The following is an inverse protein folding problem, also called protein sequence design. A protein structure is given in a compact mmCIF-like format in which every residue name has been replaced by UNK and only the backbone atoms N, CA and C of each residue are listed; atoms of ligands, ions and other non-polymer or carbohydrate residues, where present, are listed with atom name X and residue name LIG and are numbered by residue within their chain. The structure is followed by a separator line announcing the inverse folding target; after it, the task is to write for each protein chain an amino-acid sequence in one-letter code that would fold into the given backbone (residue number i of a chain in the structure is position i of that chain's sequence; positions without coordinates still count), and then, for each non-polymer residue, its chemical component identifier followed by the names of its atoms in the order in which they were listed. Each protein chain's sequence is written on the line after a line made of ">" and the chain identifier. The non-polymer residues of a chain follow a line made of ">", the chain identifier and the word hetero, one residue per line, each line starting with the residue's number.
data_IF_277454861392
#
_entry.id   IF_277454861392
#
_cell.length_a   1.000
_cell.length_b   1.000
_cell.length_c   1.000
_cell.angle_alpha   90.00
_cell.angle_beta   90.00
_cell.angle_gamma   90.00
#
_symmetry.space_group_name_H-M   'P 1'
#
loop_
_entity.id
_entity.type
_entity.pdbx_description
1 polymer ?
#
# COMPACT_ATOMS: atom_id res chain seq x y z
N UNK A 1 4.30 -28.02 9.22
CA UNK A 1 4.10 -27.19 8.65
C UNK A 1 5.22 -27.22 7.25
N UNK A 2 4.70 -27.40 6.54
CA UNK A 2 5.33 -27.84 5.43
C UNK A 2 5.64 -26.11 4.33
N UNK A 3 6.23 -25.60 4.54
CA UNK A 3 6.37 -24.04 4.03
C UNK A 3 7.19 -24.51 1.99
N UNK A 4 6.43 -24.77 1.43
CA UNK A 4 6.78 -24.88 -0.21
C UNK A 4 7.11 -23.22 -0.22
N UNK A 5 8.58 -23.07 -1.16
CA UNK A 5 8.58 -21.72 -1.89
C UNK A 5 8.40 -22.04 -3.17
N UNK A 6 8.16 -20.84 -2.97
CA UNK A 6 7.38 -20.00 -4.61
C UNK A 6 8.67 -19.72 -5.30
N UNK A 7 9.12 -20.35 -6.47
CA UNK A 7 9.51 -20.07 -7.42
C UNK A 7 9.88 -18.97 -8.08
N UNK A 8 10.20 -18.20 -8.01
CA UNK A 8 10.29 -16.81 -8.72
C UNK A 8 11.21 -17.05 -10.45
N UNK A 9 10.51 -17.41 -11.54
CA UNK A 9 10.64 -17.69 -12.47
C UNK A 9 11.56 -16.28 -12.78
N UNK A 10 12.63 -16.41 -13.25
CA UNK A 10 13.70 -15.51 -14.05
C UNK A 10 13.65 -15.28 -15.21
N UNK A 11 12.56 -14.48 -15.49
CA UNK A 11 12.58 -14.09 -17.25
C UNK A 11 13.93 -13.55 -17.40
N UNK A 12 14.76 -14.64 -18.30
CA UNK A 12 15.72 -14.10 -18.88
C UNK A 12 15.82 -12.61 -19.78
N UNK A 13 16.43 -12.09 -19.13
CA UNK A 13 17.02 -10.70 -20.03
C UNK A 13 17.66 -11.16 -21.16
N UNK A 14 17.22 -11.47 -22.49
CA UNK A 14 17.46 -11.17 -24.14
C UNK A 14 18.15 -10.04 -24.03
N UNK A 15 19.40 -10.23 -24.49
CA UNK A 15 20.70 -9.55 -24.69
C UNK A 15 20.20 -8.57 -25.88
N UNK A 16 19.79 -7.41 -25.55
CA UNK A 16 19.64 -6.14 -26.50
C UNK A 16 20.85 -5.80 -26.89
N UNK A 17 21.18 -6.13 -28.31
CA UNK A 17 22.88 -5.30 -28.31
C UNK A 17 23.15 -4.14 -27.63
N UNK A 18 24.16 -4.06 -27.32
CA UNK A 18 25.19 -2.89 -26.82
C UNK A 18 25.24 -1.76 -28.34
N UNK A 19 24.12 -1.23 -28.33
CA UNK A 19 24.27 0.42 -28.99
C UNK A 19 25.30 1.14 -28.21
N UNK A 20 26.10 1.91 -28.95
CA UNK A 20 27.13 2.54 -28.24
C UNK A 20 26.44 3.87 -27.90
N UNK A 21 26.61 3.77 -26.38
CA UNK A 21 25.93 4.91 -25.31
C UNK A 21 26.83 5.84 -25.60
N UNK A 22 27.89 6.34 -26.51
CA UNK A 22 28.83 7.63 -26.20
C UNK A 22 28.17 8.44 -27.66
N UNK A 23 27.97 10.02 -27.34
CA UNK A 23 27.71 10.69 -28.62
C UNK A 23 29.08 11.04 -29.54
N UNK A 24 28.79 11.17 -30.33
CA UNK A 24 30.07 11.09 -31.64
C UNK A 24 30.49 12.37 -31.90
N UNK A 25 31.27 13.43 -31.89
CA UNK A 25 31.57 14.38 -32.42
C UNK A 25 30.99 15.36 -33.30
N UNK A 26 30.59 14.50 -34.50
CA UNK A 26 29.80 14.61 -35.43
C UNK A 26 28.22 15.33 -34.96
N UNK A 27 27.73 14.03 -33.91
CA UNK A 27 26.51 14.35 -33.64
C UNK A 27 26.24 15.56 -32.99
N UNK A 28 27.48 16.05 -32.02
CA UNK A 28 27.54 17.55 -31.15
C UNK A 28 27.17 18.56 -31.97
N UNK A 29 28.27 18.15 -33.39
CA UNK A 29 27.86 19.38 -34.18
C UNK A 29 26.71 19.36 -35.25
N UNK A 30 26.22 18.67 -35.32
CA UNK A 30 25.16 18.34 -35.67
C UNK A 30 23.94 19.30 -34.76
N UNK A 31 23.60 19.15 -33.41
CA UNK A 31 23.20 19.87 -32.40
C UNK A 31 23.26 21.27 -32.75
N UNK A 32 24.38 21.38 -32.34
CA UNK A 32 24.67 23.28 -32.67
C UNK A 32 24.33 23.51 -34.00
N UNK A 33 24.20 23.24 -35.14
CA UNK A 33 23.40 23.62 -36.15
C UNK A 33 22.53 23.64 -36.53
N UNK A 34 21.19 22.51 -36.05
CA UNK A 34 20.19 22.73 -36.02
C UNK A 34 19.55 23.92 -34.80
N UNK A 35 20.54 24.21 -33.75
CA UNK A 35 19.90 25.28 -33.00
C UNK A 35 19.31 24.39 -31.72
N UNK A 36 19.59 22.91 -31.33
CA UNK A 36 18.49 22.23 -30.62
C UNK A 36 19.49 22.33 -29.86
N UNK A 37 19.12 22.98 -28.66
CA UNK A 37 19.48 22.90 -27.29
C UNK A 37 20.68 23.15 -26.78
N UNK A 38 21.37 22.83 -25.63
CA UNK A 38 22.54 22.87 -24.96
C UNK A 38 23.33 21.28 -25.28
N UNK A 39 24.16 22.06 -25.97
CA UNK A 39 25.08 19.99 -26.16
C UNK A 39 26.28 19.86 -25.00
N UNK A 40 26.11 20.88 -24.41
CA UNK A 40 26.91 20.31 -23.03
C UNK A 40 27.11 19.14 -22.22
N UNK A 41 25.72 19.08 -21.92
CA UNK A 41 24.95 18.29 -20.88
C UNK A 41 24.78 16.73 -21.84
N UNK A 42 24.68 16.15 -22.65
CA UNK A 42 24.65 15.18 -23.80
C UNK A 42 25.84 13.94 -23.20
N UNK A 43 25.17 12.93 -22.28
CA UNK A 43 26.32 11.75 -22.41
C UNK A 43 25.79 10.54 -22.77
N UNK A 44 24.37 10.32 -23.64
CA UNK A 44 24.10 9.17 -24.03
C UNK A 44 23.40 9.88 -25.04
N UNK A 45 23.13 8.72 -26.55
CA UNK A 45 22.55 9.01 -27.55
C UNK A 45 20.82 8.88 -27.28
N UNK A 46 20.74 8.29 -26.21
CA UNK A 46 18.83 8.41 -25.44
C UNK A 46 18.56 9.50 -24.90
N UNK A 47 19.72 10.22 -24.33
CA UNK A 47 19.79 11.83 -24.17
C UNK A 47 19.21 12.67 -25.16
N UNK A 48 20.26 12.46 -26.55
CA UNK A 48 20.24 13.42 -27.53
C UNK A 48 19.45 13.34 -28.58
N UNK A 49 18.67 11.78 -28.29
CA UNK A 49 17.04 11.47 -28.51
C UNK A 49 16.11 12.60 -28.16
N UNK A 50 16.04 12.69 -26.95
CA UNK A 50 14.81 13.36 -26.29
C UNK A 50 15.03 14.56 -26.29
N UNK A 51 16.63 14.97 -26.22
CA UNK A 51 16.57 16.32 -26.63
C UNK A 51 16.14 16.79 -28.18
N UNK A 52 16.45 16.15 -29.15
CA UNK A 52 15.69 16.47 -30.32
C UNK A 52 14.34 15.90 -30.71
N UNK A 53 13.62 15.43 -30.01
CA UNK A 53 12.44 15.05 -29.87
C UNK A 53 11.89 16.35 -29.00
N UNK A 54 12.14 16.64 -28.27
CA UNK A 54 11.90 17.87 -27.81
C UNK A 54 12.05 19.85 -28.66
N UNK A 55 13.44 19.56 -29.35
CA UNK A 55 13.30 20.22 -30.31
C UNK A 55 12.39 20.31 -31.65
N UNK A 56 11.89 19.44 -31.91
CA UNK A 56 10.86 18.80 -32.87
C UNK A 56 9.30 19.10 -32.89
N UNK A 57 9.00 19.47 -31.81
CA UNK A 57 8.02 19.82 -30.70
C UNK A 57 7.38 22.08 -30.92
N UNK A 58 8.88 21.95 -31.22
CA UNK A 58 9.16 23.29 -31.07
C UNK A 58 9.57 23.94 -32.78
N UNK A 59 9.56 23.05 -33.81
CA UNK A 59 10.37 23.65 -34.70
C UNK A 59 9.13 23.79 -35.57
N UNK A 60 9.03 25.00 -36.10
CA UNK A 60 8.28 25.41 -37.24
C UNK A 60 8.90 25.02 -38.59
N UNK A 61 10.09 24.77 -38.83
CA UNK A 61 10.62 24.77 -39.82
C UNK A 61 11.68 23.22 -39.76
N UNK A 62 11.71 22.28 -40.50
CA UNK A 62 12.59 21.06 -40.66
C UNK A 62 14.07 21.91 -41.52
N UNK A 63 15.05 22.16 -40.89
CA UNK A 63 16.45 22.39 -41.73
C UNK A 63 17.22 21.40 -42.08
N UNK A 64 18.07 21.52 -42.88
CA UNK A 64 18.78 20.17 -43.19
C UNK A 64 19.40 19.48 -41.89
N UNK A 65 20.39 20.20 -41.20
CA UNK A 65 21.16 19.66 -40.19
C UNK A 65 20.06 18.58 -39.38
N UNK A 66 18.88 19.71 -39.09
CA UNK A 66 17.51 18.61 -38.34
C UNK A 66 17.25 17.40 -39.27
N UNK A 67 16.94 17.54 -40.33
CA UNK A 67 17.05 15.86 -41.11
C UNK A 67 17.89 14.93 -40.75
N UNK A 68 19.26 15.76 -40.73
CA UNK A 68 20.31 14.22 -40.40
C UNK A 68 20.39 13.99 -38.85
N UNK A 69 19.88 14.63 -38.11
CA UNK A 69 19.94 14.19 -36.70
C UNK A 69 18.65 13.40 -36.74
N UNK A 70 17.74 13.67 -37.08
CA UNK A 70 16.80 12.35 -37.26
C UNK A 70 17.16 11.29 -38.02
N UNK A 71 17.72 11.57 -38.89
CA UNK A 71 18.30 9.84 -39.35
C UNK A 71 19.28 9.18 -38.36
N UNK A 72 20.06 10.12 -37.95
CA UNK A 72 21.46 9.42 -37.43
C UNK A 72 20.69 8.92 -35.71
N UNK A 73 19.86 9.69 -35.09
CA UNK A 73 19.00 9.01 -34.03
C UNK A 73 17.54 8.38 -34.07
N UNK A 74 17.24 8.06 -35.85
CA UNK A 74 16.08 7.51 -35.38
C UNK A 74 15.89 5.71 -35.23
N UNK A 75 16.32 4.82 -34.97
CA UNK A 75 16.48 3.80 -33.80
C UNK A 75 16.42 3.98 -32.32
N UNK A 76 17.04 5.07 -32.13
CA UNK A 76 16.41 5.84 -30.46
C UNK A 76 15.27 6.78 -30.36
N UNK A 77 15.01 7.23 -31.41
CA UNK A 77 13.93 7.92 -31.50
C UNK A 77 12.76 6.94 -31.44
N UNK A 78 12.44 5.94 -32.09
CA UNK A 78 11.30 4.77 -32.70
C UNK A 78 11.19 3.94 -30.96
N UNK A 79 12.46 4.13 -30.44
CA UNK A 79 12.78 2.94 -29.22
C UNK A 79 12.35 4.20 -28.56
N UNK A 80 11.89 5.46 -27.96
CA UNK A 80 11.46 6.47 -27.32
C UNK A 80 9.55 6.30 -27.64
N UNK A 81 9.48 6.16 -28.57
CA UNK A 81 8.15 6.74 -29.23
C UNK A 81 7.54 5.23 -28.55
N UNK A 82 7.91 3.95 -29.15
CA UNK A 82 7.28 2.98 -28.23
C UNK A 82 7.45 2.62 -26.80
N UNK A 83 8.30 3.45 -26.31
CA UNK A 83 8.22 3.28 -24.59
C UNK A 83 7.17 4.47 -24.28
N UNK A 84 6.92 5.73 -24.75
CA UNK A 84 6.35 6.52 -24.21
C UNK A 84 4.67 5.72 -24.71
N UNK A 85 4.48 5.24 -25.66
CA UNK A 85 2.83 4.24 -26.16
C UNK A 85 2.68 3.54 -25.18
N UNK A 86 3.77 2.53 -24.82
CA UNK A 86 3.57 1.67 -23.60
C UNK A 86 3.53 1.90 -22.39
N UNK A 87 4.21 3.42 -22.12
CA UNK A 87 4.02 4.25 -20.71
C UNK A 87 2.49 4.54 -20.58
N UNK A 88 1.89 5.04 -21.86
CA UNK A 88 0.59 5.47 -21.90
C UNK A 88 -0.46 4.49 -21.62
N UNK A 89 -0.54 3.13 -22.32
CA UNK A 89 -0.87 2.28 -22.89
C UNK A 89 -1.14 1.33 -20.60
N UNK A 90 -0.04 1.66 -20.66
CA UNK A 90 -0.13 1.18 -18.76
C UNK A 90 -0.65 2.08 -17.99
N UNK A 91 -0.51 3.71 -18.19
CA UNK A 91 -1.39 4.69 -17.63
C UNK A 91 -3.10 4.37 -17.26
N UNK A 92 -3.33 4.14 -18.89
CA UNK A 92 -4.36 4.35 -18.85
C UNK A 92 -5.03 2.55 -18.62
N UNK A 93 -4.38 1.73 -18.22
CA UNK A 93 -4.63 0.22 -17.85
C UNK A 93 -4.75 0.74 -16.50
N UNK A 94 -4.17 0.99 -15.59
CA UNK A 94 -4.09 1.78 -14.35
C UNK A 94 -5.20 2.51 -14.03
N UNK A 95 -5.47 3.59 -14.81
CA UNK A 95 -6.76 4.50 -14.62
C UNK A 95 -7.90 3.51 -14.89
N UNK A 96 -8.00 2.66 -15.42
CA UNK A 96 -9.13 1.81 -15.54
C UNK A 96 -9.57 0.96 -14.68
N UNK A 97 -8.51 0.74 -13.85
CA UNK A 97 -8.29 0.03 -12.31
C UNK A 97 -8.70 0.73 -10.82
N UNK A 98 -8.13 1.62 -10.98
CA UNK A 98 -8.42 2.52 -10.03
C UNK A 98 -9.98 2.49 -9.62
N UNK A 99 -10.38 2.19 -8.59
CA UNK A 99 -11.42 2.83 -8.19
C UNK A 99 -12.07 4.28 -7.85
N UNK A 100 -10.98 5.09 -8.11
CA UNK A 100 -11.13 6.79 -7.77
C UNK A 100 -9.65 7.14 -8.06
N UNK A 101 -10.06 8.33 -8.62
CA UNK A 101 -8.04 9.27 -8.41
C UNK A 101 -8.54 9.60 -7.52
N UNK A 102 -9.20 9.91 -6.58
CA UNK A 102 -9.04 10.42 -5.07
C UNK A 102 -9.06 9.48 -3.98
N UNK A 103 -9.82 8.19 -4.53
CA UNK A 103 -10.28 7.15 -3.28
C UNK A 103 -9.14 6.37 -3.13
N UNK A 104 -8.81 5.46 -2.78
CA UNK A 104 -7.60 4.41 -2.70
C UNK A 104 -8.61 3.06 -1.29
N UNK A 105 -9.13 1.96 -2.46
CA UNK A 105 -9.49 1.05 -1.74
C UNK A 105 -8.46 0.00 -1.32
N UNK A 106 -8.22 -0.14 0.01
CA UNK A 106 -7.28 -1.16 0.64
C UNK A 106 -8.46 -2.71 1.04
N UNK A 107 -8.07 -3.91 0.45
CA UNK A 107 -8.79 -4.97 1.53
C UNK A 107 -7.57 -5.40 2.33
N UNK A 108 -7.85 -6.22 2.99
CA UNK A 108 -7.06 -7.50 3.93
C UNK A 108 -7.97 -8.21 4.46
N UNK A 109 -7.62 -9.72 4.22
CA UNK A 109 -8.28 -10.92 4.49
C UNK A 109 -7.61 -11.48 5.43
N UNK A 110 -7.98 -12.08 6.53
CA UNK A 110 -7.24 -12.83 7.48
C UNK A 110 -8.11 -14.23 7.91
N UNK A 111 -7.39 -15.09 7.43
CA UNK A 111 -8.50 -16.54 7.99
C UNK A 111 -7.43 -17.54 9.00
N UNK A 112 -7.69 -17.93 9.88
CA UNK A 112 -7.44 -18.42 10.79
C UNK A 112 -8.47 -20.00 11.23
N UNK A 113 -7.14 -21.02 11.11
CA UNK A 113 -7.70 -22.62 11.62
C UNK A 113 -6.48 -22.77 12.79
N UNK A 114 -7.19 -23.09 13.26
CA UNK A 114 -6.95 -23.31 15.23
C UNK A 114 -7.92 -24.21 16.26
N UNK A 115 -7.12 -24.60 17.12
CA UNK A 115 -7.34 -24.92 18.31
C UNK A 115 -6.58 -25.34 19.31
N UNK A 116 -7.21 -24.71 20.85
CA UNK A 116 -6.49 -24.74 21.90
C UNK A 116 -6.66 -26.20 22.21
N UNK A 117 -5.72 -26.41 23.38
CA UNK A 117 -6.04 -26.97 24.14
C UNK A 117 -4.86 -27.09 25.61
N UNK A 118 -6.05 -27.27 26.89
CA UNK A 118 -6.26 -26.73 27.98
C UNK A 118 -5.69 -27.85 29.25
N UNK A 119 -4.83 -27.98 30.38
CA UNK A 119 -4.09 -28.69 31.13
C UNK A 119 -4.31 -28.27 32.28
N UNK A 120 -3.85 -29.00 33.58
CA UNK A 120 -3.06 -28.16 34.20
C UNK A 120 -4.59 -28.03 35.57
N UNK A 121 -5.56 -27.81 35.31
CA UNK A 121 -6.51 -27.75 36.48
C UNK A 121 -7.31 -29.09 36.45
N UNK A 122 -7.59 -29.32 37.88
CA UNK A 122 -8.34 -30.74 38.31
C UNK A 122 -9.54 -30.26 38.21
N UNK A 123 -10.89 -31.39 37.60
CA UNK A 123 -11.94 -31.84 37.99
C UNK A 123 -12.71 -31.42 37.21
N UNK A 124 -13.74 -30.48 37.14
CA UNK A 124 -15.29 -30.11 36.31
C UNK A 124 -15.29 -28.96 35.61
N UNK A 125 -14.39 -28.52 36.43
CA UNK A 125 -13.77 -27.26 35.58
C UNK A 125 -13.06 -27.13 34.44
N UNK A 126 -11.49 -27.96 34.32
CA UNK A 126 -10.73 -28.51 33.23
C UNK A 126 -11.99 -28.85 32.03
N UNK A 127 -12.71 -29.78 32.44
CA UNK A 127 -14.12 -30.69 31.50
C UNK A 127 -14.66 -29.22 30.47
N UNK A 128 -15.55 -28.41 31.95
CA UNK A 128 -16.14 -27.46 30.92
C UNK A 128 -15.65 -26.45 30.27
N UNK A 129 -14.07 -26.33 30.19
CA UNK A 129 -13.17 -25.64 29.18
C UNK A 129 -13.25 -25.96 28.15
N UNK A 130 -12.81 -27.48 28.65
CA UNK A 130 -12.64 -27.79 27.48
C UNK A 130 -13.63 -28.37 26.24
N UNK A 131 -14.85 -28.49 26.80
CA UNK A 131 -15.93 -28.92 25.83
C UNK A 131 -16.36 -27.61 25.17
N UNK A 132 -16.47 -26.52 26.19
CA UNK A 132 -16.53 -25.03 25.48
C UNK A 132 -15.63 -24.61 24.32
N UNK A 133 -14.28 -24.90 24.52
CA UNK A 133 -13.08 -23.83 24.12
C UNK A 133 -12.05 -24.63 23.31
N UNK A 134 -12.20 -26.16 23.35
CA UNK A 134 -11.16 -27.16 23.02
C UNK A 134 -11.45 -27.27 21.61
N UNK A 135 -12.51 -26.74 21.21
CA UNK A 135 -12.76 -27.29 19.72
C UNK A 135 -11.86 -26.87 18.37
N UNK A 136 -11.59 -27.19 17.68
CA UNK A 136 -11.32 -26.43 16.37
C UNK A 136 -12.24 -25.40 15.24
N UNK A 137 -11.47 -24.36 15.52
CA UNK A 137 -12.52 -22.99 15.16
C UNK A 137 -11.78 -22.51 13.82
N UNK A 138 -12.34 -22.71 13.03
CA UNK A 138 -12.36 -21.62 11.71
C UNK A 138 -13.20 -20.19 11.69
N UNK A 139 -11.96 -19.29 11.42
CA UNK A 139 -12.32 -17.81 11.95
C UNK A 139 -12.02 -17.10 10.52
N UNK A 140 -12.25 -16.24 10.63
CA UNK A 140 -11.77 -15.16 9.54
C UNK A 140 -12.22 -13.60 9.76
N UNK A 141 -11.47 -12.43 9.01
CA UNK A 141 -11.69 -11.52 9.19
C UNK A 141 -11.06 -10.19 8.05
N UNK A 142 -12.28 -9.93 7.65
CA UNK A 142 -12.10 -8.91 6.06
C UNK A 142 -12.44 -7.37 7.01
N UNK A 143 -10.85 -7.06 6.09
CA UNK A 143 -10.99 -5.33 6.38
C UNK A 143 -11.06 -4.80 5.07
N UNK A 144 -11.47 -3.96 4.77
CA UNK A 144 -12.07 -2.87 3.54
C UNK A 144 -11.90 -1.47 3.87
N UNK A 145 -11.11 -0.84 3.61
CA UNK A 145 -10.55 0.36 4.09
C UNK A 145 -10.53 1.25 2.68
N UNK A 146 -11.24 2.33 2.85
CA UNK A 146 -11.39 3.48 1.87
C UNK A 146 -10.61 4.80 2.26
N UNK A 147 -9.64 5.12 1.91
CA UNK A 147 -9.02 6.43 1.84
C UNK A 147 -8.54 7.41 1.09
N UNK A 148 -9.22 8.82 0.93
CA UNK A 148 -9.73 9.37 0.40
C UNK A 148 -9.12 10.70 0.80
N UNK A 149 -8.33 11.42 -0.08
CA UNK A 149 -7.94 12.99 -0.18
C UNK A 149 -9.09 14.04 -1.15
N UNK A 150 -9.37 14.65 -0.59
CA UNK A 150 -10.33 15.83 -1.19
C UNK A 150 -8.90 17.08 -2.16
N UNK A 151 -8.05 17.76 -0.99
CA UNK A 151 -7.22 18.30 -0.73
C UNK A 151 -6.28 17.84 -1.18
N UNK A 152 -5.23 17.03 -1.11
CA UNK A 152 -4.58 16.10 -1.29
C UNK A 152 -3.41 16.47 -0.21
N UNK A 153 -3.84 16.82 1.23
CA UNK A 153 -2.95 17.24 2.41
C UNK A 153 -4.46 16.54 3.33
N UNK A 154 -5.16 16.19 2.53
CA UNK A 154 -6.39 15.29 4.04
C UNK A 154 -6.53 13.85 3.54
N UNK A 155 -6.98 13.95 4.75
CA UNK A 155 -7.72 11.94 5.20
C UNK A 155 -8.41 11.85 5.51
N UNK A 156 -9.92 11.47 4.82
CA UNK A 156 -10.75 10.45 4.98
C UNK A 156 -10.62 8.68 4.92
N UNK A 157 -10.69 8.65 6.21
CA UNK A 157 -10.74 6.76 6.70
C UNK A 157 -11.53 6.51 6.80
N UNK A 158 -12.52 5.06 5.94
CA UNK A 158 -13.71 4.80 6.47
C UNK A 158 -12.91 3.25 6.23
N UNK A 159 -13.35 2.54 7.40
CA UNK A 159 -13.06 1.12 7.55
C UNK A 159 -14.43 0.23 7.92
N UNK A 160 -14.59 -0.47 6.98
CA UNK A 160 -15.43 -1.22 7.14
C UNK A 160 -14.66 -2.96 7.45
N UNK A 161 -15.81 -3.48 8.36
CA UNK A 161 -15.41 -5.23 8.81
C UNK A 161 -16.23 -6.10 9.20
N UNK A 162 -15.93 -7.26 8.71
CA UNK A 162 -16.85 -8.42 8.61
C UNK A 162 -16.12 -9.57 9.12
N UNK A 163 -16.20 -10.42 10.34
CA UNK A 163 -15.59 -11.22 10.67
C UNK A 163 -16.50 -12.48 11.64
N UNK A 164 -16.16 -13.87 12.02
CA UNK A 164 -17.13 -14.71 12.39
C UNK A 164 -16.66 -15.13 14.33
N UNK A 165 -15.43 -14.27 14.32
CA UNK A 165 -14.67 -14.43 15.39
C UNK A 165 -15.45 -13.77 16.46
N UNK A 166 -15.59 -14.24 17.77
CA UNK A 166 -16.75 -13.36 18.70
C UNK A 166 -15.65 -13.37 19.73
N UNK A 167 -15.39 -12.48 20.00
CA UNK A 167 -14.52 -11.74 21.04
C UNK A 167 -15.37 -12.41 22.87
N UNK A 168 -16.16 -12.90 23.05
CA UNK A 168 -16.70 -12.85 24.56
C UNK A 168 -17.03 -14.95 24.39
N UNK A 169 -17.55 -15.53 23.58
CA UNK A 169 -17.41 -16.85 23.28
C UNK A 169 -16.36 -17.89 22.53
N UNK A 170 -15.64 -17.24 21.91
CA UNK A 170 -14.24 -18.15 21.15
C UNK A 170 -13.07 -18.24 21.93
N UNK A 171 -12.39 -19.47 22.12
CA UNK A 171 -10.86 -19.49 22.31
C UNK A 171 -9.96 -18.41 21.96
N UNK A 172 -10.24 -18.11 20.47
CA UNK A 172 -9.05 -16.99 20.02
C UNK A 172 -10.00 -15.45 20.36
N UNK A 173 -11.13 -15.20 20.94
CA UNK A 173 -11.87 -14.47 20.78
C UNK A 173 -11.78 -13.86 22.37
N UNK A 174 -10.85 -14.39 23.02
CA UNK A 174 -10.55 -13.62 24.37
C UNK A 174 -11.84 -14.76 25.99
N UNK A 175 -12.74 -15.58 25.00
CA UNK A 175 -13.57 -16.11 25.52
C UNK A 175 -12.96 -17.58 26.71
N UNK A 176 -11.95 -17.85 26.13
CA UNK A 176 -11.24 -18.56 27.03
C UNK A 176 -10.53 -18.38 28.49
N UNK A 177 -10.24 -19.36 29.87
CA UNK A 177 -10.19 -18.88 30.51
C UNK A 177 -8.52 -18.28 31.33
N UNK A 178 -7.78 -17.72 29.95
CA UNK A 178 -7.07 -17.14 29.98
C UNK A 178 -7.11 -16.37 28.64
N UNK A 179 -6.56 -15.05 28.66
CA UNK A 179 -6.45 -14.15 27.29
C UNK A 179 -5.51 -14.59 26.81
N UNK A 180 -4.48 -15.11 27.35
CA UNK A 180 -3.26 -15.62 26.14
C UNK A 180 -3.42 -16.22 24.73
N UNK A 181 -4.70 -16.45 24.34
CA UNK A 181 -5.04 -17.29 23.13
C UNK A 181 -5.75 -16.33 22.43
N UNK A 182 -6.10 -15.02 22.82
CA UNK A 182 -6.83 -14.40 22.11
C UNK A 182 -6.44 -13.24 20.96
N UNK A 183 -6.72 -13.30 20.21
CA UNK A 183 -6.13 -12.57 18.81
C UNK A 183 -6.81 -11.00 18.58
N UNK A 184 -5.87 -10.32 18.19
CA UNK A 184 -5.78 -9.19 17.76
C UNK A 184 -5.99 -9.01 16.13
N UNK A 185 -5.63 -9.96 15.63
CA UNK A 185 -6.01 -9.85 13.85
C UNK A 185 -7.24 -9.86 13.13
N UNK A 186 -7.81 -10.65 13.94
CA UNK A 186 -9.41 -11.40 13.50
C UNK A 186 -10.33 -11.35 14.81
N UNK A 187 -11.62 -10.59 14.41
CA UNK A 187 -12.44 -10.43 15.05
C UNK A 187 -13.67 -9.80 14.70
N UNK A 188 -14.62 -10.48 15.09
CA UNK A 188 -16.30 -9.99 15.02
C UNK A 188 -16.38 -8.27 15.51
N UNK A 189 -17.22 -7.83 13.93
CA UNK A 189 -17.82 -6.20 14.20
C UNK A 189 -18.63 -5.84 14.86
N UNK A 190 -19.53 -6.65 14.37
CA UNK A 190 -21.23 -6.92 15.11
C UNK A 190 -21.35 -7.72 16.11
N UNK A 191 -22.29 -7.73 16.59
CA UNK A 191 -22.98 -8.54 17.45
C UNK A 191 -23.50 -10.07 17.09
N UNK A 192 -23.69 -10.19 16.00
CA UNK A 192 -23.75 -11.23 14.98
C UNK A 192 -22.39 -11.32 13.88
N UNK A 193 -22.51 -13.00 13.96
CA UNK A 193 -21.04 -13.06 12.23
C UNK A 193 -21.75 -12.58 11.39
N UNK A 194 -20.51 -12.43 10.55
CA UNK A 194 -20.81 -12.44 8.66
C UNK A 194 -20.93 -11.01 8.71
N UNK A 195 -21.67 -9.85 9.50
CA UNK A 195 -22.54 -8.68 9.15
C UNK A 195 -21.45 -8.14 9.27
N UNK A 196 -21.27 -6.99 7.96
CA UNK A 196 -20.03 -6.12 8.00
C UNK A 196 -20.62 -4.56 8.98
N UNK A 197 -19.77 -4.09 9.10
CA UNK A 197 -19.81 -3.19 10.26
C UNK A 197 -18.70 -2.02 10.24
N UNK A 198 -19.46 -0.90 10.47
CA UNK A 198 -18.43 0.33 10.53
C UNK A 198 -17.30 0.49 11.61
N UNK A 199 -16.15 0.08 11.06
CA UNK A 199 -15.21 0.03 12.28
C UNK A 199 -13.67 1.21 12.32
N UNK A 200 -13.98 2.03 11.24
CA UNK A 200 -13.18 3.31 11.57
C UNK A 200 -14.06 3.99 10.87
N UNK A 201 -14.14 5.49 11.05
CA UNK A 201 -14.67 6.43 10.11
C UNK A 201 -14.54 7.81 10.87
N UNK A 202 -13.39 8.55 10.04
CA UNK A 202 -12.79 9.81 10.83
C UNK A 202 -12.29 10.47 9.73
N UNK A 203 -11.65 11.84 10.06
CA UNK A 203 -11.55 12.76 8.60
C UNK A 203 -10.45 13.62 9.67
N UNK A 204 -9.10 13.70 8.95
CA UNK A 204 -8.31 14.46 9.31
C UNK A 204 -7.49 15.32 8.46
N UNK A 205 -7.60 16.66 8.78
CA UNK A 205 -6.83 17.72 8.17
C UNK A 205 -6.44 19.02 8.37
N UNK A 206 -5.47 19.86 7.92
CA UNK A 206 -4.31 20.36 8.38
C UNK A 206 -5.20 22.14 8.67
N UNK A 207 -5.34 22.33 10.19
CA UNK A 207 -5.71 23.48 10.37
C UNK A 207 -5.04 24.96 9.92
N UNK A 208 -3.59 24.31 10.35
CA UNK A 208 -2.20 25.60 10.02
C UNK A 208 -1.38 24.73 9.63
N UNK A 209 -0.03 25.43 9.20
CA UNK A 209 1.61 24.64 8.51
C UNK A 209 1.55 23.28 9.90
N UNK A 210 1.33 24.15 11.26
CA UNK A 210 1.84 23.02 12.71
C UNK A 210 1.17 22.22 13.06
N UNK A 211 -0.35 22.78 12.65
CA UNK A 211 -1.62 22.26 13.29
C UNK A 211 -2.48 20.92 12.42
N UNK A 212 -2.51 19.91 12.90
CA UNK A 212 -3.63 18.98 11.91
C UNK A 212 -4.76 18.30 13.09
N UNK A 213 -6.00 18.59 12.77
CA UNK A 213 -7.47 18.69 13.59
C UNK A 213 -7.82 16.92 12.62
N UNK A 214 -7.91 15.80 13.50
CA UNK A 214 -8.83 14.79 13.03
C UNK A 214 -9.98 15.00 14.07
N UNK A 215 -11.37 14.47 13.31
CA UNK A 215 -12.45 14.18 14.01
C UNK A 215 -12.97 13.16 13.21
N UNK A 216 -13.91 11.94 14.06
CA UNK A 216 -14.19 10.89 13.74
C UNK A 216 -15.26 10.53 15.10
N UNK A 217 -16.20 10.00 14.04
CA UNK A 217 -17.73 8.90 14.99
C UNK A 217 -17.03 7.82 15.55
N UNK A 218 -15.93 7.18 15.02
CA UNK A 218 -15.08 5.74 15.45
C UNK A 218 -13.99 6.10 15.11
N UNK A 219 -12.84 6.82 15.67
CA UNK A 219 -11.50 6.92 15.91
C UNK A 219 -10.71 6.32 17.27
N UNK A 220 -9.37 5.99 17.50
CA UNK A 220 -9.10 5.42 18.43
C UNK A 220 -7.60 6.32 18.63
N UNK A 221 -7.32 6.77 19.59
CA UNK A 221 -6.30 7.74 20.51
C UNK A 221 -4.70 7.35 19.11
N UNK A 222 -4.61 6.33 18.99
CA UNK A 222 -3.18 6.31 18.17
C UNK A 222 -2.87 6.54 17.30
N UNK A 223 -4.44 7.52 16.37
CA UNK A 223 -4.65 7.72 14.81
C UNK A 223 -4.14 9.68 15.09
N UNK A 224 -4.20 9.63 16.34
CA UNK A 224 -4.26 11.45 16.78
C UNK A 224 -2.86 11.22 17.22
N UNK A 225 -1.98 10.85 17.04
CA UNK A 225 -0.72 10.26 17.74
C UNK A 225 0.21 10.78 16.53
N UNK A 226 1.30 12.26 17.33
CA UNK A 226 2.00 12.51 16.04
C UNK A 226 3.24 11.44 16.00
N UNK A 227 3.60 10.90 17.00
CA UNK A 227 4.39 9.68 17.07
C UNK A 227 3.65 8.86 18.04
N UNK A 228 3.90 6.62 17.37
CA UNK A 228 3.70 6.28 18.17
C UNK A 228 4.80 5.53 19.38
N UNK A 229 4.81 5.28 20.54
CA UNK A 229 5.82 5.46 21.62
C UNK A 229 6.29 3.99 21.35
N UNK A 230 5.93 3.08 20.57
CA UNK A 230 6.77 1.44 20.34
C UNK A 230 6.86 1.68 18.83
N UNK A 231 8.25 0.88 18.93
CA UNK A 231 8.26 0.48 17.82
C UNK A 231 7.85 -0.59 17.04
N UNK A 232 7.07 -1.44 17.64
CA UNK A 232 6.86 -2.69 17.01
C UNK A 232 5.26 -2.52 16.73
N UNK A 233 4.56 -3.00 15.82
CA UNK A 233 3.27 -2.58 15.34
C UNK A 233 1.92 -2.74 16.13
N UNK A 234 1.01 -1.90 15.60
CA UNK A 234 -0.40 -1.92 16.46
C UNK A 234 -0.89 -2.89 16.92
N UNK A 235 -1.01 -3.54 15.56
CA UNK A 235 -1.71 -4.70 15.41
C UNK A 235 -0.36 -6.41 15.05
N UNK A 236 -0.87 -6.58 16.11
CA UNK A 236 0.04 -7.84 15.98
C UNK A 236 -0.78 -9.55 16.19
N UNK A 237 -0.50 -10.75 16.02
CA UNK A 237 -1.35 -12.03 16.19
C UNK A 237 -2.15 -12.10 17.25
N UNK A 238 -1.16 -12.31 18.35
CA UNK A 238 -2.17 -11.70 19.95
C UNK A 238 -2.03 -10.87 20.30
N UNK A 239 -3.53 -10.45 20.78
CA UNK A 239 -3.68 -9.26 21.43
C UNK A 239 -2.27 -8.74 22.76
N UNK A 240 -2.36 -9.81 23.52
CA UNK A 240 -1.35 -9.94 24.91
C UNK A 240 -0.01 -8.81 24.12
N UNK A 241 0.32 -9.13 23.16
CA UNK A 241 1.59 -8.62 22.23
C UNK A 241 1.10 -7.03 21.60
N UNK A 242 0.10 -6.62 21.32
CA UNK A 242 -0.63 -5.59 20.65
C UNK A 242 -0.08 -3.85 21.49
N UNK A 243 0.72 -3.49 21.11
CA UNK A 243 0.72 -2.38 21.47
C UNK A 243 2.27 -2.72 22.39
N UNK A 244 2.95 -3.10 22.43
CA UNK A 244 3.95 -3.63 22.82
C UNK A 244 3.35 -4.54 24.58
N UNK A 245 2.56 -4.84 24.69
CA UNK A 245 2.00 -5.71 25.58
C UNK A 245 1.37 -4.56 26.74
N UNK A 246 1.05 -3.52 26.44
CA UNK A 246 0.36 -2.57 26.91
C UNK A 246 -0.84 -1.85 26.46
N UNK A 247 -1.87 -2.56 26.03
CA UNK A 247 -3.04 -1.53 25.41
C UNK A 247 -4.00 -0.79 25.83
N UNK A 248 -3.70 -0.62 27.21
CA UNK A 248 -4.65 0.38 28.36
C UNK A 248 -3.65 1.53 28.47
N UNK A 249 -2.90 1.36 27.65
CA UNK A 249 -1.43 2.82 27.91
C UNK A 249 -1.85 3.53 26.49
N UNK A 250 -2.82 2.81 25.61
CA UNK A 250 -2.86 3.68 24.06
C UNK A 250 -4.26 3.44 23.83
N UNK A 251 -5.29 3.43 24.70
CA UNK A 251 -6.79 3.56 24.08
C UNK A 251 -6.81 2.91 22.85
N UNK A 252 -6.96 1.71 22.51
CA UNK A 252 -7.33 1.75 21.38
C UNK A 252 -9.31 1.76 21.12
N UNK A 253 -9.93 1.95 22.17
CA UNK A 253 -11.59 2.08 22.22
C UNK A 253 -11.77 3.01 21.17
N UNK A 254 -12.68 2.25 20.50
CA UNK A 254 -13.21 3.39 19.54
C UNK A 254 -14.67 4.09 20.20
N UNK A 255 -14.37 5.57 19.65
CA UNK A 255 -15.66 6.65 20.09
C UNK A 255 -15.54 7.53 19.14
N UNK A 256 -16.82 8.39 19.36
CA UNK A 256 -16.76 9.73 18.79
C UNK A 256 -15.72 10.49 19.76
N UNK A 257 -14.64 11.19 18.64
CA UNK A 257 -13.34 12.20 19.22
C UNK A 257 -13.04 12.54 18.04
N UNK A 258 -12.53 13.82 18.84
CA UNK A 258 -11.96 14.79 17.77
C UNK A 258 -10.19 14.85 18.64
N UNK A 259 -9.33 15.33 18.16
CA UNK A 259 -8.04 15.64 18.56
C UNK A 259 -6.97 16.87 17.91
N UNK A 260 -6.19 17.36 18.30
CA UNK A 260 -5.08 18.32 17.62
C UNK A 260 -3.97 17.66 17.73
N UNK A 261 -3.40 17.48 16.84
CA UNK A 261 -1.58 17.69 17.08
C UNK A 261 -0.77 18.73 16.30
#
# INVERSE_FOLDING_TARGET
>A
MLLMPLQSGSAEAQQAGVVPTEISPRLQELFRQAKCGSTHQLNSRYQAADVLQRCLEQAVIITDPLKQLIGELQAELTTLTHKIQRLEQRSDALAGLHFSPTTHLQGVSTFIIGGNAFDGAAGDHLNSVRSRYGAMEFAYDQKLTLRTSFTGKDLLNIRLRAGNLDTANDSFGGGGPSKLSELEVAFQQSSTPDLIGVNRAWYQFPISRDWTLTLGSRVNQSVMLTMRPSVYPEDTVLDLLTQSGAPGAYSSNLGAVGGLM
#
